data_IF_741989870455
#
_entry.id   IF_741989870455
#
_cell.length_a   1.000
_cell.length_b   1.000
_cell.length_c   1.000
_cell.angle_alpha   90.00
_cell.angle_beta   90.00
_cell.angle_gamma   90.00
#
_symmetry.space_group_name_H-M   'P 1'
#
loop_
_entity.id
_entity.type
_entity.pdbx_description
1 polymer ?
#
# COMPACT_ATOMS: atom_id res chain seq x y z
N UNK A 1 14.52 -9.37 4.96
CA UNK A 1 13.11 -9.43 4.91
C UNK A 1 12.28 -8.22 5.80
N UNK A 2 12.48 -7.59 6.31
CA UNK A 2 11.88 -5.80 7.01
C UNK A 2 12.89 -5.17 5.72
N UNK A 3 14.15 -4.66 6.04
CA UNK A 3 14.57 -3.56 5.03
C UNK A 3 14.07 -3.72 3.63
N UNK A 4 13.89 -4.78 2.97
CA UNK A 4 12.91 -4.60 1.34
C UNK A 4 11.95 -4.07 1.77
N UNK A 5 10.50 -4.38 2.12
CA UNK A 5 9.24 -4.11 3.00
C UNK A 5 9.52 -2.53 2.77
N UNK A 6 10.06 -2.34 3.62
CA UNK A 6 10.42 -0.70 3.79
C UNK A 6 10.95 0.01 2.46
N UNK A 7 11.94 -0.41 2.02
CA UNK A 7 11.98 0.01 0.36
C UNK A 7 10.91 0.08 -0.37
N UNK A 8 10.44 -0.89 -0.53
CA UNK A 8 8.98 -0.85 -1.22
C UNK A 8 7.89 0.00 -0.90
N UNK A 9 8.14 0.15 0.59
CA UNK A 9 6.90 0.79 1.03
C UNK A 9 6.96 2.27 0.04
N UNK A 10 7.98 2.63 1.45
CA UNK A 10 8.99 4.31 0.75
C UNK A 10 9.15 4.59 -0.79
N UNK A 11 9.30 3.31 -1.66
CA UNK A 11 8.84 3.87 -2.77
C UNK A 11 7.53 4.16 -3.79
N UNK A 12 6.48 3.07 -3.47
CA UNK A 12 5.32 3.17 -3.32
C UNK A 12 4.38 4.91 -2.87
N UNK A 13 5.31 5.38 -1.99
CA UNK A 13 4.29 6.24 -1.56
C UNK A 13 5.18 7.37 -1.94
N UNK A 14 6.63 7.18 -2.53
CA UNK A 14 7.14 8.54 -3.52
C UNK A 14 6.27 8.06 -5.10
N UNK A 15 6.22 7.39 -5.37
CA UNK A 15 5.44 7.33 -6.71
C UNK A 15 3.70 7.80 -6.67
N UNK A 16 2.85 7.00 -5.60
CA UNK A 16 1.56 7.84 -5.24
C UNK A 16 1.17 8.39 -4.39
N UNK A 17 2.26 8.78 -3.93
CA UNK A 17 1.40 9.67 -2.54
C UNK A 17 0.26 9.21 -1.67
N UNK A 18 0.20 8.12 -1.73
CA UNK A 18 -0.90 7.32 -0.52
C UNK A 18 0.13 6.58 0.45
N UNK A 19 -0.36 7.09 1.82
CA UNK A 19 0.03 6.89 2.94
C UNK A 19 -0.17 5.26 2.77
N UNK A 20 0.91 4.50 3.28
CA UNK A 20 1.09 2.74 3.17
C UNK A 20 1.43 2.05 4.65
N UNK A 21 1.26 1.19 5.50
CA UNK A 21 1.54 0.76 6.42
C UNK A 21 1.39 -0.45 6.62
N UNK A 22 2.54 -1.05 6.82
CA UNK A 22 2.84 -2.91 7.67
C UNK A 22 2.51 -3.44 8.63
N UNK A 23 1.51 -4.22 9.01
CA UNK A 23 1.43 -4.86 10.24
C UNK A 23 1.85 -6.36 9.95
N UNK A 24 2.67 -7.30 11.36
CA UNK A 24 2.88 -8.25 11.71
C UNK A 24 1.08 -8.66 11.61
N UNK A 25 0.97 -10.65 11.52
CA UNK A 25 -0.27 -10.88 12.35
C UNK A 25 -0.44 -10.65 13.80
N UNK A 26 0.33 -10.85 14.19
CA UNK A 26 0.23 -9.98 15.67
C UNK A 26 0.12 -8.61 16.26
N UNK A 27 -0.61 -8.08 15.30
CA UNK A 27 -0.94 -6.08 14.96
C UNK A 27 0.38 -5.36 15.42
N UNK A 28 1.48 -6.07 15.53
CA UNK A 28 2.76 -5.18 15.42
C UNK A 28 3.19 -4.43 13.63
N UNK A 29 3.53 -3.42 14.37
CA UNK A 29 4.03 -2.11 13.22
C UNK A 29 5.23 -2.80 12.59
N UNK A 30 5.02 -3.36 11.41
CA UNK A 30 6.37 -3.18 10.39
C UNK A 30 7.30 -2.22 10.11
N UNK A 31 6.52 -1.41 9.39
CA UNK A 31 7.10 -0.15 8.98
C UNK A 31 5.96 0.18 8.00
N UNK A 32 6.19 2.06 8.21
CA UNK A 32 5.38 2.87 7.66
C UNK A 32 5.91 4.30 6.98
N UNK A 33 5.21 4.16 5.41
CA UNK A 33 5.83 5.36 4.62
C UNK A 33 4.34 6.29 4.66
N UNK A 34 4.77 7.49 4.96
CA UNK A 34 3.30 8.76 4.54
C UNK A 34 2.69 8.86 5.45
N UNK A 35 2.74 7.99 6.54
CA UNK A 35 1.95 8.17 7.49
C UNK A 35 2.68 9.43 8.93
N UNK A 36 1.47 9.93 9.09
CA UNK A 36 1.70 11.21 9.70
C UNK A 36 1.01 10.90 11.19
N UNK A 37 1.67 11.75 12.58
CA UNK A 37 0.17 11.16 13.75
C UNK A 37 -0.79 11.43 13.46
N UNK A 38 -1.66 12.20 13.10
CA UNK A 38 -2.66 12.39 12.59
C UNK A 38 -3.37 10.97 11.69
N UNK A 39 -2.63 10.54 11.07
CA UNK A 39 -3.37 9.35 9.71
C UNK A 39 -3.11 8.07 10.89
N UNK A 40 -2.40 7.95 12.01
CA UNK A 40 -1.66 6.95 12.74
C UNK A 40 -3.06 6.79 13.64
N UNK A 41 -3.55 8.32 14.60
CA UNK A 41 -4.51 8.41 15.54
C UNK A 41 -5.76 8.12 14.72
N UNK A 42 -6.26 8.08 13.45
CA UNK A 42 -7.25 8.35 12.24
C UNK A 42 -7.26 6.20 12.22
N UNK A 43 -6.23 5.82 12.08
CA UNK A 43 -6.42 4.58 11.82
C UNK A 43 -6.55 3.53 13.08
N UNK A 44 -5.82 3.91 14.23
CA UNK A 44 -6.11 3.26 15.71
C UNK A 44 -7.27 3.89 16.37
N UNK A 45 -8.06 5.39 15.80
CA UNK A 45 -9.52 5.26 16.33
C UNK A 45 -10.57 4.44 15.40
N UNK A 46 -10.44 4.49 14.20
CA UNK A 46 -11.47 3.59 13.52
C UNK A 46 -11.01 2.35 13.63
N UNK A 47 -10.12 1.50 14.17
CA UNK A 47 -9.45 -0.01 14.87
C UNK A 47 -10.00 -0.81 13.31
N UNK A 48 -9.20 0.35 12.40
CA UNK A 48 -8.53 -0.50 10.97
C UNK A 48 -8.18 -1.77 11.11
N UNK A 49 -7.05 -1.69 11.60
CA UNK A 49 -6.62 -2.89 11.67
C UNK A 49 -7.78 -4.52 11.56
N UNK A 50 -8.21 -4.51 12.83
CA UNK A 50 -9.05 -5.19 13.75
C UNK A 50 -10.40 -5.84 12.72
N UNK A 51 -11.10 -3.97 11.91
CA UNK A 51 -11.92 -4.06 10.96
C UNK A 51 -11.65 -5.04 9.72
N UNK A 52 -10.36 -5.21 9.65
CA UNK A 52 -9.99 -5.54 8.50
C UNK A 52 -9.63 -7.33 8.89
N UNK A 53 -9.12 -7.19 9.64
CA UNK A 53 -9.29 -9.19 9.79
C UNK A 53 -10.36 -9.28 10.20
N UNK A 54 -11.44 -8.41 10.95
CA UNK A 54 -12.65 -9.61 10.87
C UNK A 54 -13.49 -9.78 9.72
N UNK A 55 -13.25 -8.66 8.52
CA UNK A 55 -13.88 -8.39 7.24
C UNK A 55 -12.79 -9.75 6.08
N UNK A 56 -11.94 -10.01 6.62
CA UNK A 56 -10.97 -10.96 5.90
C UNK A 56 -11.87 -12.72 6.25
N UNK A 57 -11.76 -12.71 7.80
CA UNK A 57 -12.69 -14.18 8.12
C UNK A 57 -14.16 -14.31 7.50
N UNK A 58 -14.95 -12.55 7.48
CA UNK A 58 -16.48 -13.30 7.13
C UNK A 58 -16.76 -13.38 5.68
N UNK A 59 -16.07 -12.62 4.87
CA UNK A 59 -16.29 -13.12 3.46
C UNK A 59 -15.04 -14.45 3.14
N UNK A 60 -15.63 -15.00 1.84
CA UNK A 60 -14.92 -15.84 1.20
C UNK A 60 -14.19 -15.50 0.06
N UNK A 61 -12.68 -15.06 -0.30
CA UNK A 61 -11.50 -15.76 -1.21
C UNK A 61 -11.51 -14.47 -1.80
N UNK A 62 -11.31 -12.79 -1.07
CA UNK A 62 -10.81 -11.39 -2.13
C UNK A 62 -9.58 -11.75 -0.72
N UNK A 63 -8.55 -11.35 -1.63
CA UNK A 63 -7.01 -11.00 -1.18
C UNK A 63 -7.28 -9.73 -0.73
N UNK A 64 -8.26 -8.42 -0.42
CA UNK A 64 -8.18 -7.31 -0.34
C UNK A 64 -9.37 -6.89 0.47
N UNK A 65 -9.23 -6.24 1.57
CA UNK A 65 -10.56 -5.64 2.00
C UNK A 65 -10.57 -4.01 1.97
N UNK A 66 -11.71 -3.39 1.68
CA UNK A 66 -11.87 -1.80 1.70
C UNK A 66 -12.92 -1.65 3.00
N UNK A 67 -11.86 -0.85 4.48
CA UNK A 67 -12.68 -0.98 5.24
C UNK A 67 -12.83 0.90 5.01
N UNK A 68 -14.47 1.15 5.01
CA UNK A 68 -14.71 2.32 4.87
C UNK A 68 -14.84 3.12 6.26
N UNK A 69 -14.52 4.52 6.56
CA UNK A 69 -14.88 5.39 7.62
C UNK A 69 -15.75 6.27 7.14
N UNK A 70 -15.98 7.86 8.43
CA UNK A 70 -16.77 8.53 8.27
C UNK A 70 -16.64 9.50 7.53
N UNK A 71 -17.07 10.18 6.79
CA UNK A 71 -16.69 11.62 5.50
C UNK A 71 -16.19 10.83 4.41
N UNK A 72 -16.54 9.83 3.99
CA UNK A 72 -15.79 8.98 3.08
C UNK A 72 -14.38 8.67 2.58
N UNK A 73 -14.14 8.73 3.64
CA UNK A 73 -12.60 7.63 4.25
C UNK A 73 -12.45 6.81 3.86
N UNK A 74 -11.48 6.20 3.34
CA UNK A 74 -11.41 4.78 3.11
C UNK A 74 -10.18 3.98 3.59
N UNK A 75 -9.92 3.25 3.83
CA UNK A 75 -8.87 2.08 3.74
C UNK A 75 -8.90 0.74 3.04
N UNK A 76 -7.43 0.52 2.31
CA UNK A 76 -7.54 -0.74 2.01
C UNK A 76 -6.77 -1.75 2.54
N UNK A 77 -6.65 -2.99 3.00
CA UNK A 77 -6.21 -3.47 3.24
C UNK A 77 -6.04 -5.17 2.23
N UNK A 78 -4.29 -5.51 2.78
CA UNK A 78 -4.27 -6.61 1.53
C UNK A 78 -3.48 -7.45 2.21
N UNK A 79 -3.32 -8.73 2.00
CA UNK A 79 -2.06 -9.33 2.86
C UNK A 79 -0.90 -9.49 1.99
N UNK A 80 0.10 -8.90 2.71
CA UNK A 80 1.81 -9.00 2.83
C UNK A 80 2.14 -10.24 1.52
N UNK A 81 2.04 -11.23 1.68
CA UNK A 81 1.73 -12.30 0.83
C UNK A 81 0.53 -13.52 0.59
N UNK A 82 -0.08 -13.05 -0.46
CA UNK A 82 -1.67 -13.72 -0.86
C UNK A 82 -1.77 -15.66 -0.04
N UNK A 83 -0.09 -15.80 -0.46
CA UNK A 83 -0.02 -17.60 0.10
C UNK A 83 0.12 -17.40 1.20
N UNK A 84 0.29 -16.44 2.29
CA UNK A 84 1.07 -16.56 3.61
C UNK A 84 0.54 -15.37 4.36
N UNK A 85 -0.66 -15.96 5.09
CA UNK A 85 -1.73 -14.33 5.83
C UNK A 85 -0.69 -14.56 7.12
N UNK A 86 0.37 -15.33 7.47
CA UNK A 86 1.09 -15.14 8.81
C UNK A 86 1.92 -13.93 8.92
N UNK A 87 1.98 -14.00 7.52
CA UNK A 87 3.37 -13.30 7.53
C UNK A 87 3.23 -11.59 7.37
N UNK A 88 1.38 -11.40 7.80
CA UNK A 88 0.91 -9.99 8.05
C UNK A 88 -0.13 -9.73 6.59
N UNK A 89 -0.47 -8.09 7.23
CA UNK A 89 -1.38 -7.18 6.23
C UNK A 89 -0.71 -5.52 6.06
N UNK A 90 -0.95 -5.20 5.10
CA UNK A 90 -0.37 -3.95 4.25
C UNK A 90 -2.42 -3.01 4.44
N UNK A 91 -1.85 -1.93 5.35
CA UNK A 91 -2.62 -0.98 4.78
C UNK A 91 -2.72 0.12 4.46
N UNK A 92 -2.84 0.33 2.94
CA UNK A 92 -3.00 2.07 2.39
C UNK A 92 -4.34 2.98 2.53
N UNK A 93 -4.04 3.62 2.90
CA UNK A 93 -4.64 4.96 3.14
C UNK A 93 -4.18 5.66 4.17
N UNK A 94 -5.07 6.74 4.88
CA UNK A 94 -6.43 7.24 4.34
C UNK A 94 -6.68 7.62 2.75
N UNK A 95 -7.51 7.58 2.27
CA UNK A 95 -7.82 7.34 0.87
C UNK A 95 -9.20 8.33 0.97
N UNK A 96 -9.60 8.79 -0.41
CA UNK A 96 -11.39 9.43 -0.83
C UNK A 96 -11.22 9.22 -1.79
N UNK A 97 -12.53 8.89 -2.49
CA UNK A 97 -12.91 9.48 -3.82
C UNK A 97 -13.48 11.02 -3.79
N UNK A 98 -13.27 11.94 -2.91
CA UNK A 98 -13.68 13.19 -3.23
C UNK A 98 -12.10 13.95 -3.10
N UNK A 99 -12.05 15.00 -4.37
CA UNK A 99 -11.67 15.71 -4.75
C UNK A 99 -11.18 17.04 -3.30
N UNK A 100 -9.89 17.55 -3.01
CA UNK A 100 -9.71 18.53 -1.93
C UNK A 100 -10.46 18.16 -0.39
N UNK A 101 -10.24 17.05 -0.01
CA UNK A 101 -10.78 16.73 0.98
C UNK A 101 -9.98 17.69 2.57
N UNK A 102 -10.94 18.01 2.90
CA UNK A 102 -11.22 19.10 4.32
C UNK A 102 -9.86 18.77 5.11
N UNK A 103 -9.54 17.42 5.25
CA UNK A 103 -8.24 17.00 5.84
C UNK A 103 -7.19 16.82 5.76
N UNK A 104 -6.78 17.21 4.46
CA UNK A 104 -5.84 17.02 3.60
C UNK A 104 -5.64 15.33 2.93
N UNK A 105 -6.78 14.65 3.08
CA UNK A 105 -6.40 13.26 2.50
C UNK A 105 -6.05 13.14 0.60
N UNK A 106 -5.35 12.20 0.82
CA UNK A 106 -5.44 12.21 -0.83
C UNK A 106 -6.27 11.36 -1.55
N UNK A 107 -6.53 12.26 -2.56
CA UNK A 107 -7.94 11.63 -3.40
C UNK A 107 -7.32 10.04 -4.42
N UNK A 108 -8.03 9.22 -4.30
CA UNK A 108 -7.75 8.22 -4.96
C UNK A 108 -8.95 7.32 -5.80
N UNK A 109 -9.54 7.64 -6.74
CA UNK A 109 -10.82 6.36 -7.22
C UNK A 109 -10.79 5.41 -7.01
N UNK A 110 -11.76 4.45 -6.71
CA UNK A 110 -11.90 3.51 -5.95
C UNK A 110 -11.57 2.24 -7.06
N UNK A 111 -12.06 2.68 -8.55
CA UNK A 111 -11.77 1.79 -9.27
C UNK A 111 -9.87 1.68 -9.35
N UNK A 112 -9.23 2.33 -9.04
CA UNK A 112 -8.03 2.31 -9.45
C UNK A 112 -6.93 1.60 -8.04
N UNK A 113 -7.67 1.57 -7.00
CA UNK A 113 -7.00 0.37 -5.95
C UNK A 113 -6.64 -0.75 -5.90
N UNK A 114 -7.28 -1.44 -7.02
CA UNK A 114 -6.66 -2.67 -7.77
C UNK A 114 -4.91 -2.64 -8.72
N UNK A 115 -4.97 -1.56 -9.25
CA UNK A 115 -4.08 -1.19 -10.10
C UNK A 115 -2.69 -0.67 -9.22
N UNK A 116 -3.07 0.11 -8.08
CA UNK A 116 -2.25 0.37 -6.66
C UNK A 116 -1.94 -0.82 -5.68
N UNK A 117 -2.65 -1.36 -5.38
CA UNK A 117 -2.46 -2.79 -5.53
C UNK A 117 -1.14 -3.79 -6.00
N UNK A 118 -1.11 -4.05 -7.19
CA UNK A 118 -0.64 -4.28 -8.31
C UNK A 118 0.59 -3.58 -8.67
N UNK A 119 0.52 -2.42 -8.52
CA UNK A 119 1.70 -1.64 -8.40
C UNK A 119 2.59 -1.57 -7.50
N UNK A 120 2.28 -2.08 -6.27
CA UNK A 120 3.04 -2.40 -4.39
C UNK A 120 3.80 -3.79 -5.06
N UNK A 121 3.01 -4.52 -5.72
CA UNK A 121 3.66 -6.02 -6.12
C UNK A 121 4.54 -5.80 -6.74
N UNK A 122 4.36 -5.00 -8.09
CA UNK A 122 5.22 -4.63 -9.31
C UNK A 122 6.87 -4.17 -8.56
N UNK A 123 6.69 -3.35 -7.37
CA UNK A 123 7.54 -2.72 -6.60
C UNK A 123 8.47 -3.61 -6.58
N UNK A 124 7.75 -4.66 -5.55
CA UNK A 124 8.41 -5.84 -4.79
C UNK A 124 9.27 -6.70 -5.81
N UNK A 125 8.35 -6.68 -6.41
CA UNK A 125 9.49 -7.88 -8.09
C UNK A 125 10.32 -6.92 -8.14
N UNK A 126 10.42 -5.67 -8.62
CA UNK A 126 11.76 -5.25 -9.22
C UNK A 126 13.07 -4.94 -7.96
N UNK A 127 12.45 -4.79 -7.38
CA UNK A 127 13.49 -5.01 -5.99
C UNK A 127 14.20 -6.61 -6.25
N UNK A 128 13.67 -7.25 -5.93
CA UNK A 128 13.81 -8.93 -5.74
C UNK A 128 14.61 -9.12 -6.90
N UNK A 129 14.38 -9.06 -7.83
CA UNK A 129 15.14 -9.10 -9.78
C UNK A 129 16.57 -8.50 -9.27
N UNK A 130 17.02 -7.73 -8.16
CA UNK A 130 18.06 -7.37 -7.88
C UNK A 130 18.39 -5.44 -8.85
N UNK A 131 17.21 -5.31 -9.48
CA UNK A 131 17.27 -4.24 -9.96
C UNK A 131 17.54 -3.23 -9.49
N UNK A 132 18.69 -2.84 -8.75
CA UNK A 132 18.97 -1.69 -8.06
C UNK A 132 19.06 -0.31 -9.06
N UNK A 133 18.39 1.03 -8.42
CA UNK A 133 17.89 1.97 -9.31
C UNK A 133 19.61 2.46 -9.36
N UNK A 134 19.97 2.89 -10.00
CA UNK A 134 20.99 3.71 -10.11
C UNK A 134 20.58 5.22 -10.30
N UNK A 135 20.70 5.54 -8.97
CA UNK A 135 21.07 7.30 -8.52
C UNK A 135 20.61 7.84 -9.55
N UNK A 136 19.74 8.67 -10.36
CA UNK A 136 19.76 9.22 -10.97
C UNK A 136 18.34 9.34 -12.04
N UNK A 137 17.75 8.03 -12.47
CA UNK A 137 16.11 7.96 -13.08
C UNK A 137 15.07 7.72 -12.38
N UNK A 138 13.97 8.23 -12.56
CA UNK A 138 12.96 7.91 -11.55
C UNK A 138 12.23 6.34 -12.15
N UNK A 139 11.60 5.74 -11.03
CA UNK A 139 10.60 4.62 -11.39
C UNK A 139 10.62 3.86 -12.93
N UNK A 140 9.85 4.99 -13.82
CA UNK A 140 9.19 5.29 -14.81
C UNK A 140 10.36 5.14 -16.38
N UNK A 141 11.09 5.83 -15.64
CA UNK A 141 12.06 6.36 -16.92
C UNK A 141 12.74 4.88 -16.74
N UNK A 142 13.22 4.23 -16.18
CA UNK A 142 14.31 2.95 -15.81
C UNK A 142 13.08 2.12 -16.66
N UNK A 143 12.21 1.72 -16.51
CA UNK A 143 11.03 0.92 -16.86
C UNK A 143 10.62 0.88 -18.50
N UNK A 144 10.67 2.12 -18.65
CA UNK A 144 11.05 2.68 -19.95
C UNK A 144 12.20 2.66 -20.70
N UNK A 145 13.60 2.12 -20.06
CA UNK A 145 14.49 2.05 -20.95
C UNK A 145 14.57 0.92 -21.04
N UNK A 146 14.92 -0.42 -20.12
CA UNK A 146 14.45 -1.66 -19.78
C UNK A 146 13.84 -2.35 -20.83
N UNK A 147 12.40 -1.62 -20.55
CA UNK A 147 11.44 -2.17 -22.03
C UNK A 147 12.02 -1.54 -23.17
N UNK A 148 13.07 -0.76 -23.82
CA UNK A 148 13.70 -0.63 -25.01
C UNK A 148 14.35 -1.99 -25.30
N UNK A 149 15.86 -1.82 -24.34
CA UNK A 149 16.80 -2.50 -24.28
C UNK A 149 16.07 -4.05 -24.47
N UNK A 150 15.34 -4.31 -24.14
CA UNK A 150 14.67 -6.01 -24.01
C UNK A 150 14.14 -6.14 -25.25
N UNK A 151 13.88 -5.43 -26.05
CA UNK A 151 12.84 -5.50 -27.82
C UNK A 151 13.50 -4.54 -28.83
N UNK A 152 14.53 -4.04 -28.93
CA UNK A 152 15.48 -3.27 -29.93
C UNK A 152 16.22 -3.47 -29.80
#
# INVERSE_FOLDING_TARGET
MFKRLEEIMERFYIITNLPVIAFKADGSVISSSGYTGKFMEMLDDNNIYERAINEFKGDGAENRVIVACSHNICFTAFYIDPKNMYKGLVILGPHTCCKNHPLGIPYKPRCLINNLISLFNIIEKDINYGRSFKQGYSFHVKRALDYIDSRY
#
